data_IF_296720411626
#
_entry.id   IF_296720411626
#
_cell.length_a   1.000
_cell.length_b   1.000
_cell.length_c   1.000
_cell.angle_alpha   90.00
_cell.angle_beta   90.00
_cell.angle_gamma   90.00
#
_symmetry.space_group_name_H-M   'P 1'
#
loop_
_entity.id
_entity.type
_entity.pdbx_description
1 polymer ?
#
# COMPACT_ATOMS: atom_id res chain seq x y z
N UNK A 1 -2.75 -16.77 -21.86
CA UNK A 1 -2.91 -15.93 -20.69
C UNK A 1 -1.64 -15.45 -20.97
N UNK A 2 -1.37 -13.84 -20.33
CA UNK A 2 -0.50 -12.81 -20.80
C UNK A 2 0.84 -13.56 -19.75
N UNK A 3 2.13 -13.35 -20.14
CA UNK A 3 3.18 -13.82 -19.12
C UNK A 3 3.09 -12.56 -18.31
N UNK A 4 3.69 -13.32 -17.13
CA UNK A 4 3.83 -11.87 -16.10
C UNK A 4 5.13 -12.16 -16.13
N UNK A 5 5.87 -10.72 -16.25
CA UNK A 5 7.19 -10.71 -16.24
C UNK A 5 7.97 -9.86 -14.77
N UNK A 6 8.59 -10.16 -14.13
CA UNK A 6 9.62 -9.15 -13.11
C UNK A 6 9.93 -8.28 -13.66
N UNK A 7 10.30 -6.68 -12.75
CA UNK A 7 10.75 -5.73 -13.36
C UNK A 7 11.96 -5.74 -13.53
N UNK A 8 13.13 -5.66 -14.92
CA UNK A 8 13.95 -5.55 -15.79
C UNK A 8 14.38 -7.18 -16.04
N UNK A 9 13.29 -7.91 -16.25
CA UNK A 9 13.53 -8.94 -16.89
C UNK A 9 14.06 -10.20 -16.09
N UNK A 10 14.70 -10.06 -14.76
CA UNK A 10 15.06 -11.19 -14.09
C UNK A 10 14.91 -12.28 -13.75
N UNK A 11 15.51 -13.44 -13.77
CA UNK A 11 15.39 -14.66 -13.34
C UNK A 11 15.54 -15.33 -12.24
N UNK A 12 14.45 -15.89 -11.40
CA UNK A 12 15.23 -16.75 -9.73
C UNK A 12 14.91 -17.76 -9.96
N UNK A 13 15.16 -18.20 -10.93
CA UNK A 13 14.70 -20.16 -11.06
C UNK A 13 13.34 -20.68 -10.52
N UNK A 14 13.38 -21.83 -10.32
CA UNK A 14 12.02 -22.71 -10.39
C UNK A 14 11.03 -22.03 -8.77
N UNK A 15 12.02 -21.73 -7.85
CA UNK A 15 11.37 -21.54 -6.29
C UNK A 15 12.08 -20.07 -6.20
N UNK A 16 11.36 -19.46 -5.14
CA UNK A 16 12.00 -18.36 -3.88
C UNK A 16 11.17 -18.26 -2.86
N UNK A 17 12.40 -18.05 -1.93
CA UNK A 17 11.65 -17.88 -0.52
C UNK A 17 10.45 -16.42 -0.75
N UNK A 18 9.42 -16.73 0.10
CA UNK A 18 8.45 -15.60 -0.28
C UNK A 18 8.93 -14.08 0.45
N UNK A 19 9.82 -14.38 1.88
CA UNK A 19 10.20 -13.25 2.11
C UNK A 19 10.98 -11.91 1.44
N UNK A 20 12.01 -13.23 0.57
CA UNK A 20 12.57 -12.27 -0.08
C UNK A 20 11.96 -12.32 -1.88
N UNK A 21 10.84 -12.38 -1.80
CA UNK A 21 10.04 -11.81 -3.14
C UNK A 21 9.26 -10.99 -2.89
N UNK A 22 9.15 -10.62 -1.28
CA UNK A 22 8.58 -9.83 -0.68
C UNK A 22 9.61 -8.69 -0.77
N UNK A 23 10.70 -8.62 -0.35
CA UNK A 23 11.48 -7.75 0.12
C UNK A 23 11.63 -6.92 -1.32
N UNK A 24 12.18 -7.64 -2.56
CA UNK A 24 12.40 -7.39 -3.84
C UNK A 24 11.11 -7.09 -4.91
N UNK A 25 9.65 -7.40 -4.66
CA UNK A 25 9.00 -7.37 -5.10
C UNK A 25 8.64 -7.83 -6.14
N UNK A 26 9.26 -9.65 -6.30
CA UNK A 26 8.80 -10.28 -7.26
C UNK A 26 7.38 -10.40 -7.74
N UNK A 27 6.88 -9.56 -8.91
CA UNK A 27 5.59 -9.97 -9.30
C UNK A 27 5.28 -11.29 -9.52
N UNK A 28 6.23 -12.42 -10.18
CA UNK A 28 5.76 -13.31 -10.71
C UNK A 28 5.21 -14.40 -9.63
N UNK A 29 5.77 -14.49 -8.63
CA UNK A 29 6.31 -15.33 -7.73
C UNK A 29 4.45 -14.86 -6.89
N UNK A 30 4.53 -13.36 -6.80
CA UNK A 30 2.79 -13.37 -5.97
C UNK A 30 2.04 -13.18 -6.83
N UNK A 31 1.74 -13.03 -8.07
CA UNK A 31 0.86 -14.22 -9.01
C UNK A 31 0.82 -15.42 -9.06
N UNK A 32 1.88 -16.26 -8.65
CA UNK A 32 2.15 -17.38 -8.83
C UNK A 32 1.36 -18.07 -7.33
N UNK A 33 2.23 -17.01 -6.14
CA UNK A 33 0.68 -17.52 -4.51
C UNK A 33 -0.43 -17.30 -4.91
N UNK A 34 -0.78 -15.58 -5.90
CA UNK A 34 -2.04 -15.35 -5.58
C UNK A 34 -3.10 -16.93 -6.20
N UNK A 35 -2.89 -17.69 -7.44
CA UNK A 35 -3.26 -18.15 -8.03
C UNK A 35 -3.16 -19.89 -7.27
N UNK A 36 -2.55 -19.72 -6.40
CA UNK A 36 -2.40 -21.09 -5.60
C UNK A 36 -3.12 -20.88 -4.30
N UNK A 37 -3.47 -19.69 -3.90
CA UNK A 37 -4.61 -19.04 -2.70
C UNK A 37 -5.49 -19.26 -3.19
N UNK A 38 -5.61 -18.68 -4.77
CA UNK A 38 -7.32 -18.44 -4.94
C UNK A 38 -7.82 -16.70 -4.85
N UNK A 39 -7.75 -15.90 -6.33
CA UNK A 39 -8.06 -14.57 -6.46
C UNK A 39 -8.65 -14.15 -5.72
N UNK A 40 -10.19 -14.83 -5.77
CA UNK A 40 -11.43 -14.46 -4.83
C UNK A 40 -10.86 -14.27 -3.19
N UNK A 41 -10.38 -15.14 -2.92
CA UNK A 41 -9.99 -15.06 -1.59
C UNK A 41 -8.51 -13.94 -1.54
N UNK A 42 -7.92 -13.62 -1.80
CA UNK A 42 -7.16 -12.52 -1.79
C UNK A 42 -8.16 -11.09 -2.19
N UNK A 43 -8.85 -11.15 -3.20
CA UNK A 43 -9.76 -9.85 -2.75
C UNK A 43 -10.53 -9.85 -1.60
N UNK A 44 -11.12 -10.71 -0.70
CA UNK A 44 -11.87 -10.95 0.30
C UNK A 44 -10.86 -10.43 1.25
N UNK A 45 -9.71 -10.83 0.94
CA UNK A 45 -8.37 -10.09 2.50
C UNK A 45 -8.42 -8.52 2.19
N UNK A 46 -8.48 -8.17 0.55
CA UNK A 46 -8.13 -6.69 0.55
C UNK A 46 -9.50 -5.75 1.24
N UNK A 47 -10.47 -6.61 0.60
CA UNK A 47 -12.13 -5.81 1.31
C UNK A 47 -11.83 -5.84 2.68
N UNK A 48 -11.60 -6.74 2.99
CA UNK A 48 -11.98 -7.08 4.81
C UNK A 48 -10.88 -6.27 5.53
N UNK A 49 -9.71 -5.78 5.09
CA UNK A 49 -8.89 -5.20 5.28
C UNK A 49 -8.99 -3.45 5.57
N UNK A 50 -10.16 -2.96 4.94
CA UNK A 50 -10.77 -1.55 4.16
C UNK A 50 -10.80 -1.15 2.62
N UNK A 51 -10.08 -1.97 1.89
CA UNK A 51 -9.87 -1.32 0.61
C UNK A 51 -11.63 -1.24 -0.16
N UNK A 52 -12.01 -0.93 -1.07
CA UNK A 52 -13.19 -1.11 -1.75
C UNK A 52 -13.59 -1.79 -2.12
N UNK A 53 -14.58 -2.33 -2.33
CA UNK A 53 -14.76 -3.85 -3.61
C UNK A 53 -15.44 -3.50 -4.51
N UNK A 54 -16.12 -2.27 -5.32
CA UNK A 54 -16.30 -1.73 -6.20
C UNK A 54 -14.85 -0.84 -6.82
N UNK A 55 -13.98 -0.91 -5.90
CA UNK A 55 -13.01 -0.13 -6.94
C UNK A 55 -12.61 -0.72 -7.90
N UNK A 56 -12.27 0.52 -8.87
CA UNK A 56 -12.04 0.50 -10.93
C UNK A 56 -10.91 -0.55 -10.86
N UNK A 57 -10.92 -1.48 -12.07
CA UNK A 57 -9.82 -2.35 -11.97
C UNK A 57 -9.69 -3.60 -10.95
N UNK A 58 -9.88 -3.73 -10.00
CA UNK A 58 -10.14 -4.73 -8.86
C UNK A 58 -10.68 -6.33 -9.13
N UNK A 59 -11.99 -5.91 -10.35
CA UNK A 59 -12.19 -7.25 -11.01
C UNK A 59 -11.51 -7.25 -12.66
N UNK A 60 -11.53 -8.27 -13.14
CA UNK A 60 -10.83 -7.98 -14.82
C UNK A 60 -12.18 -7.77 -15.74
N UNK A 61 -11.80 -7.25 -16.93
CA UNK A 61 -12.88 -7.76 -17.61
C UNK A 61 -13.95 -8.31 -17.30
N UNK A 62 -13.64 -9.81 -17.22
CA UNK A 62 -14.64 -10.46 -16.98
C UNK A 62 -15.71 -10.47 -15.96
N UNK A 63 -15.18 -9.74 -15.10
CA UNK A 63 -16.26 -9.16 -14.25
C UNK A 63 -15.97 -10.40 -12.52
N UNK A 64 -14.34 -11.20 -12.81
CA UNK A 64 -14.16 -11.63 -11.62
C UNK A 64 -12.93 -11.58 -11.66
N UNK A 65 -12.06 -12.10 -10.09
CA UNK A 65 -10.64 -11.72 -10.01
C UNK A 65 -9.94 -12.16 -10.80
N UNK A 66 -8.80 -11.95 -10.71
CA UNK A 66 -8.02 -12.91 -11.64
C UNK A 66 -6.13 -12.58 -10.50
N UNK A 67 -5.38 -13.44 -11.36
CA UNK A 67 -3.76 -13.36 -10.85
C UNK A 67 -2.74 -12.55 -10.79
N UNK A 68 -3.55 -11.08 -11.22
CA UNK A 68 -3.25 -10.13 -11.50
C UNK A 68 -3.98 -9.00 -10.74
N UNK A 69 -4.26 -9.17 -9.84
CA UNK A 69 -4.84 -8.16 -8.62
C UNK A 69 -4.06 -8.45 -7.73
N UNK A 70 -3.27 -9.05 -7.01
CA UNK A 70 -1.97 -8.90 -6.84
C UNK A 70 -0.90 -7.89 -6.80
N UNK A 71 -1.11 -7.73 -8.37
CA UNK A 71 0.02 -6.34 -8.44
C UNK A 71 -0.41 -5.23 -8.77
N UNK A 72 -1.85 -4.88 -8.13
CA UNK A 72 -2.42 -3.84 -7.65
C UNK A 72 -3.32 -3.20 -9.04
N UNK A 73 -3.58 -4.13 -9.75
CA UNK A 73 -4.38 -3.04 -11.02
C UNK A 73 -5.46 -2.43 -10.98
N UNK A 74 -6.34 -2.03 -9.17
CA UNK A 74 -7.21 -1.53 -9.06
C UNK A 74 -6.95 -0.08 -8.55
N UNK A 75 -7.60 0.83 -8.86
CA UNK A 75 -7.95 2.19 -8.65
C UNK A 75 -7.72 2.45 -7.52
N UNK A 76 -7.19 2.89 -6.39
CA UNK A 76 -7.43 2.45 -5.23
C UNK A 76 -7.10 4.26 -4.33
N UNK A 77 -8.08 5.42 -3.63
CA UNK A 77 -7.73 6.00 -3.08
C UNK A 77 -6.46 5.84 -1.80
N UNK A 78 -5.62 7.07 -2.36
CA UNK A 78 -4.33 7.26 -1.09
C UNK A 78 -4.91 7.01 0.06
N UNK A 79 -6.35 7.52 0.63
CA UNK A 79 -6.83 7.51 2.03
C UNK A 79 -6.90 5.84 2.87
N UNK A 80 -7.71 5.55 1.59
CA UNK A 80 -7.94 3.97 1.91
C UNK A 80 -6.84 2.86 1.68
N UNK A 81 -5.84 3.70 0.70
CA UNK A 81 -4.33 2.52 0.95
C UNK A 81 -4.42 2.61 2.25
N UNK A 82 -3.99 3.82 2.49
CA UNK A 82 -3.62 4.26 4.36
C UNK A 82 -4.34 3.46 5.10
N UNK A 83 -5.54 3.62 5.15
CA UNK A 83 -6.15 2.82 6.20
C UNK A 83 -6.24 1.37 6.50
N UNK A 84 -6.23 0.42 5.37
CA UNK A 84 -5.90 -0.64 4.61
C UNK A 84 -4.13 -1.12 5.79
N UNK A 85 -3.45 -0.36 5.02
CA UNK A 85 -2.21 -0.11 6.43
C UNK A 85 -2.56 -0.03 7.92
N UNK A 86 -3.47 0.65 8.05
CA UNK A 86 -3.74 1.06 9.87
C UNK A 86 -4.09 -0.15 10.06
N UNK A 87 -4.92 -0.91 9.26
CA UNK A 87 -5.51 -1.95 9.64
C UNK A 87 -4.76 -3.08 10.40
N UNK A 88 -3.35 -3.29 8.97
CA UNK A 88 -2.07 -4.06 9.96
C UNK A 88 -1.45 -2.87 10.57
N UNK A 89 -1.00 -2.09 11.40
CA UNK A 89 -0.04 -1.20 12.04
C UNK A 89 -1.49 -1.74 13.78
N UNK A 90 -2.79 -2.01 13.45
CA UNK A 90 -3.46 -2.21 14.55
C UNK A 90 -4.13 -3.71 14.69
N UNK A 91 -2.73 -4.62 14.57
CA UNK A 91 -3.01 -6.03 14.54
C UNK A 91 -4.10 -6.80 13.90
N UNK A 92 -3.91 -6.28 12.84
CA UNK A 92 -5.45 -6.43 12.08
C UNK A 92 -6.96 -6.07 12.41
N UNK A 93 -7.05 -5.32 13.65
CA UNK A 93 -8.57 -4.00 13.75
C UNK A 93 -8.43 -3.41 12.32
N UNK A 94 -9.80 -3.81 11.97
CA UNK A 94 -10.42 -2.35 10.71
C UNK A 94 -11.10 -1.56 11.58
N UNK A 95 -11.06 -0.63 11.01
CA UNK A 95 -11.78 0.65 11.68
C UNK A 95 -12.18 1.62 11.05
N UNK A 96 -13.75 2.14 10.04
CA UNK A 96 -13.94 3.09 9.09
C UNK A 96 -13.08 4.86 9.25
N UNK A 97 -12.33 5.04 8.31
CA UNK A 97 -11.95 6.13 8.21
C UNK A 97 -12.79 7.64 8.45
N UNK A 98 -12.55 8.54 8.72
CA UNK A 98 -13.01 9.55 9.39
C UNK A 98 -12.29 11.19 8.81
N UNK A 99 -12.95 11.96 8.22
CA UNK A 99 -12.19 13.57 8.44
C UNK A 99 -12.91 14.69 9.56
N UNK A 100 -13.68 14.16 10.32
CA UNK A 100 -14.76 14.75 11.54
C UNK A 100 -15.35 14.13 12.18
N UNK A 101 -14.10 14.12 13.03
CA UNK A 101 -13.90 13.77 14.44
C UNK A 101 -15.63 13.78 15.76
N UNK A 102 -15.98 14.78 15.29
CA UNK A 102 -16.59 15.66 16.36
C UNK A 102 -16.82 16.88 15.88
N UNK A 103 -18.28 17.47 16.03
CA UNK A 103 -18.67 18.80 15.97
C UNK A 103 -19.91 19.21 17.02
N UNK A 104 -19.30 20.81 17.46
CA UNK A 104 -20.55 20.98 18.18
C UNK A 104 -21.06 22.27 18.09
N UNK A 105 -22.18 22.54 18.83
CA UNK A 105 -22.64 24.22 18.40
C UNK A 105 -22.26 25.48 18.68
N UNK A 106 -22.49 26.89 19.08
CA UNK A 106 -21.56 27.86 19.71
C UNK A 106 -22.09 27.43 21.08
N UNK A 107 -23.12 26.87 22.11
CA UNK A 107 -23.41 26.63 23.15
C UNK A 107 -22.38 25.33 24.03
N UNK A 108 -22.03 24.64 22.93
CA UNK A 108 -20.81 23.53 23.27
C UNK A 108 -22.04 22.29 23.38
N UNK A 109 -23.09 22.14 23.06
CA UNK A 109 -23.74 21.14 22.71
C UNK A 109 -23.31 20.00 21.69
N UNK A 110 -23.07 18.54 21.49
CA UNK A 110 -22.01 17.93 20.74
C UNK A 110 -23.45 17.63 19.43
N UNK A 111 -23.27 18.03 18.54
CA UNK A 111 -23.98 17.88 17.37
C UNK A 111 -24.15 16.13 16.24
N UNK A 112 -22.38 16.20 16.64
CA UNK A 112 -21.78 14.67 16.04
C UNK A 112 -20.81 14.27 16.71
N UNK A 113 -20.54 13.27 16.63
CA UNK A 113 -19.01 12.17 17.01
C UNK A 113 -18.96 10.91 17.11
N UNK A 114 -17.78 10.61 16.18
CA UNK A 114 -17.42 9.56 15.96
C UNK A 114 -16.92 8.78 17.19
N UNK A 115 -17.86 7.68 17.23
CA UNK A 115 -17.33 6.23 17.78
C UNK A 115 -16.58 5.12 17.31
N UNK A 116 -15.42 5.18 16.91
CA UNK A 116 -15.17 4.21 16.41
C UNK A 116 -14.88 2.75 16.62
N UNK A 117 -15.74 2.03 16.01
CA UNK A 117 -16.04 0.41 16.33
C UNK A 117 -14.71 -0.32 15.54
N UNK A 118 -13.76 -0.87 15.58
CA UNK A 118 -12.47 -1.50 15.48
C UNK A 118 -13.06 -2.79 15.62
N UNK A 119 -13.31 -4.06 14.54
CA UNK A 119 -13.16 -5.27 13.88
C UNK A 119 -12.11 -5.84 13.87
N UNK A 120 -11.82 -7.16 14.43
CA UNK A 120 -10.88 -8.23 14.69
C UNK A 120 -11.21 -8.65 12.87
N UNK A 121 -10.53 -7.70 11.85
CA UNK A 121 -10.81 -8.87 10.67
C UNK A 121 -9.61 -9.43 9.73
N UNK A 122 -8.68 -9.74 10.56
CA UNK A 122 -7.37 -10.53 10.30
C UNK A 122 -6.42 -10.73 11.42
N UNK A 123 -5.95 -11.82 11.69
CA UNK A 123 -5.84 -12.43 13.04
C UNK A 123 -4.56 -12.05 13.18
N UNK A 124 -4.06 -11.69 14.76
CA UNK A 124 -3.03 -10.66 14.99
C UNK A 124 -1.72 -11.24 14.73
N UNK A 125 -1.38 -12.99 15.21
CA UNK A 125 -0.61 -13.27 14.34
C UNK A 125 -0.15 -13.51 13.16
N UNK A 126 -1.24 -13.73 12.18
CA UNK A 126 -0.89 -13.40 10.57
C UNK A 126 -0.53 -11.94 10.56
N UNK A 127 -0.70 -10.90 11.19
CA UNK A 127 -0.50 -9.71 10.74
C UNK A 127 0.93 -9.48 11.33
N UNK A 128 1.42 -10.21 12.12
CA UNK A 128 2.41 -9.81 12.75
C UNK A 128 3.82 -10.52 11.78
N UNK A 129 3.14 -11.86 10.99
CA UNK A 129 4.25 -11.87 9.80
C UNK A 129 4.18 -11.48 8.62
N UNK A 130 3.49 -10.40 8.92
CA UNK A 130 2.70 -9.57 7.54
C UNK A 130 3.79 -8.58 7.64
N UNK A 131 3.67 -8.13 8.91
CA UNK A 131 4.82 -6.80 9.68
C UNK A 131 6.22 -7.25 9.35
N UNK A 132 6.60 -8.35 9.84
CA UNK A 132 7.82 -8.68 9.81
C UNK A 132 8.29 -8.43 8.17
N UNK A 133 7.31 -9.23 7.69
CA UNK A 133 7.47 -9.45 6.26
C UNK A 133 8.16 -8.19 5.53
N UNK A 134 6.92 -6.90 5.67
CA UNK A 134 7.43 -5.49 5.45
C UNK A 134 8.26 -4.94 6.04
N UNK A 135 8.55 -5.14 7.31
CA UNK A 135 9.89 -4.87 7.85
C UNK A 135 11.41 -4.93 6.84
N UNK A 136 11.61 -6.61 6.28
CA UNK A 136 12.12 -6.78 5.98
C UNK A 136 12.70 -6.17 4.34
N UNK A 137 11.45 -5.33 3.87
CA UNK A 137 11.58 -4.33 2.82
C UNK A 137 12.30 -3.35 3.01
N UNK A 138 11.70 -2.83 3.95
CA UNK A 138 12.93 -1.49 4.46
C UNK A 138 14.45 -1.89 4.66
N UNK A 139 14.33 -2.81 5.61
CA UNK A 139 15.91 -3.12 5.99
C UNK A 139 16.65 -3.53 5.14
N UNK A 140 16.14 -4.28 4.17
CA UNK A 140 17.04 -5.19 3.02
C UNK A 140 16.27 -4.70 1.24
N UNK A 141 15.07 -4.47 1.43
CA UNK A 141 14.40 -4.19 0.06
C UNK A 141 14.43 -3.42 -0.42
N UNK A 142 12.91 -2.70 -0.90
CA UNK A 142 13.12 -1.71 -2.04
C UNK A 142 12.33 -0.65 -1.03
N UNK A 143 12.87 -0.56 -0.01
CA UNK A 143 12.34 0.45 1.10
C UNK A 143 13.18 1.47 2.02
N UNK A 144 14.21 0.58 1.66
CA UNK A 144 15.58 1.53 2.43
C UNK A 144 15.62 2.94 2.48
N UNK A 145 14.93 3.87 1.75
CA UNK A 145 14.87 5.19 1.98
C UNK A 145 14.07 5.12 3.38
N UNK A 146 13.44 4.87 3.73
CA UNK A 146 12.43 5.01 5.63
C UNK A 146 13.17 4.40 6.43
N UNK A 147 14.53 3.79 6.82
CA UNK A 147 15.30 3.94 7.55
C UNK A 147 15.67 5.06 7.96
N UNK A 148 15.75 6.29 7.16
CA UNK A 148 16.30 7.51 7.63
C UNK A 148 15.14 8.62 8.66
N UNK A 149 13.52 7.19 9.12
CA UNK A 149 13.09 7.72 10.18
C UNK A 149 13.35 7.26 11.54
N UNK A 150 14.54 6.07 11.66
CA UNK A 150 15.43 6.24 12.65
C UNK A 150 14.16 5.23 13.67
N UNK A 151 13.02 4.36 13.20
CA UNK A 151 12.08 3.77 14.09
C UNK A 151 12.11 2.80 13.47
N UNK A 152 11.38 1.51 14.36
CA UNK A 152 10.73 0.78 13.34
C UNK A 152 9.31 0.87 12.82
N UNK A 153 9.70 0.76 11.09
CA UNK A 153 9.06 0.71 9.85
C UNK A 153 8.41 -0.87 8.97
N UNK A 154 7.60 -0.99 8.77
CA UNK A 154 6.92 -1.91 8.20
C UNK A 154 6.54 -0.99 6.50
N UNK A 155 6.84 -1.46 5.39
CA UNK A 155 6.65 -0.72 4.06
C UNK A 155 6.89 -1.53 3.02
N UNK A 156 5.95 -1.23 2.27
CA UNK A 156 5.99 -1.63 0.62
C UNK A 156 5.99 -0.69 -0.33
N UNK A 157 7.20 -0.93 -1.07
CA UNK A 157 7.03 0.30 -2.62
C UNK A 157 6.26 -0.03 -3.53
N UNK A 158 5.45 0.59 -4.17
CA UNK A 158 4.60 0.28 -5.31
C UNK A 158 5.05 0.88 -6.68
N UNK A 159 4.71 0.43 -8.29
CA UNK A 159 5.19 0.67 -9.40
C UNK A 159 3.81 0.21 -10.15
N UNK A 160 3.52 0.63 -10.55
CA UNK A 160 2.23 0.84 -11.99
C UNK A 160 2.62 1.48 -13.12
N UNK A 161 3.34 0.73 -13.56
CA UNK A 161 4.36 0.66 -15.32
C UNK A 161 5.22 2.13 -14.39
N UNK A 162 5.35 2.67 -15.30
CA UNK A 162 5.83 3.86 -15.50
C UNK A 162 5.12 5.25 -15.36
N UNK A 163 3.57 5.18 -15.05
CA UNK A 163 2.45 6.14 -14.98
C UNK A 163 2.03 6.28 -13.27
N UNK A 164 2.56 5.62 -12.59
CA UNK A 164 2.02 5.59 -11.25
C UNK A 164 3.04 5.07 -10.06
N UNK A 165 3.34 5.80 -8.90
CA UNK A 165 4.76 4.98 -8.26
C UNK A 165 4.43 5.52 -6.97
N UNK A 166 4.22 4.63 -5.61
CA UNK A 166 3.47 4.21 -4.18
C UNK A 166 4.77 4.00 -3.30
N UNK A 167 4.36 4.61 -2.09
CA UNK A 167 5.07 4.22 -1.23
C UNK A 167 4.10 3.76 -0.19
N UNK A 168 3.59 3.10 0.68
CA UNK A 168 2.66 3.15 2.12
C UNK A 168 3.69 1.86 3.33
N UNK A 169 3.09 2.58 4.32
CA UNK A 169 3.69 1.97 5.41
C UNK A 169 3.36 2.79 6.61
N UNK A 170 3.69 2.28 7.59
CA UNK A 170 3.34 1.88 8.64
C UNK A 170 4.85 2.22 10.13
N UNK A 171 4.62 2.83 11.12
CA UNK A 171 4.75 2.45 12.39
C UNK A 171 3.40 2.19 13.35
N UNK A 172 3.58 1.54 14.59
CA UNK A 172 2.81 1.37 15.78
C UNK A 172 1.66 2.25 15.46
N UNK A 173 2.14 3.67 15.64
CA UNK A 173 1.49 4.86 15.84
C UNK A 173 0.51 5.65 14.92
N UNK A 174 1.49 5.32 13.82
CA UNK A 174 0.66 6.09 12.51
C UNK A 174 0.87 5.17 11.09
N UNK A 175 0.17 4.96 9.90
CA UNK A 175 -0.11 4.76 8.84
C UNK A 175 0.32 5.93 7.75
N UNK A 176 0.29 5.90 7.34
CA UNK A 176 0.65 6.93 5.82
C UNK A 176 0.57 5.86 4.03
N UNK A 177 0.21 6.49 3.36
CA UNK A 177 0.29 6.59 1.72
C UNK A 177 0.56 7.55 0.87
N UNK A 178 1.95 7.31 0.34
CA UNK A 178 2.48 8.23 -0.66
C UNK A 178 1.84 7.91 -2.41
N UNK A 179 1.84 8.53 -2.85
CA UNK A 179 1.62 8.53 -4.58
C UNK A 179 2.02 9.53 -5.27
N UNK A 180 2.70 9.31 -6.33
CA UNK A 180 2.97 10.19 -7.70
C UNK A 180 2.36 9.27 -8.50
N UNK A 181 1.66 10.48 -9.48
CA UNK A 181 0.85 10.26 -11.01
C UNK A 181 1.74 11.87 -11.72
N UNK A 182 1.17 11.61 -13.19
CA UNK A 182 1.20 12.67 -14.04
C UNK A 182 0.42 12.34 -14.98
N UNK A 183 -0.55 13.69 -15.10
CA UNK A 183 -1.85 13.74 -15.74
C UNK A 183 -1.64 14.59 -16.67
N UNK A 184 -2.27 14.48 -18.31
CA UNK A 184 -2.31 16.08 -19.14
C UNK A 184 -3.88 16.57 -18.73
N UNK A 185 -4.11 16.95 -18.26
CA UNK A 185 -5.37 17.90 -17.63
C UNK A 185 -5.75 18.69 -19.12
N UNK A 186 -4.78 19.19 -19.97
CA UNK A 186 -5.18 19.49 -21.14
C UNK A 186 -5.58 18.78 -22.48
N UNK A 187 -5.01 17.25 -22.10
CA UNK A 187 -5.61 16.70 -23.31
C UNK A 187 -6.59 15.65 -22.72
N UNK A 188 -7.19 15.67 -22.13
CA UNK A 188 -8.60 14.99 -21.65
C UNK A 188 -7.75 13.61 -20.07
N UNK A 189 -6.71 14.42 -19.68
CA UNK A 189 -6.27 13.32 -18.33
C UNK A 189 -5.69 12.34 -18.71
N UNK A 190 -5.39 12.04 -19.46
CA UNK A 190 -4.25 10.85 -20.12
C UNK A 190 -3.31 10.82 -19.15
N UNK A 191 -2.60 9.64 -18.48
CA UNK A 191 -1.74 9.44 -17.22
C UNK A 191 -0.32 9.66 -18.32
N UNK A 192 0.20 10.34 -17.99
CA UNK A 192 2.05 10.60 -18.55
C UNK A 192 2.84 9.58 -17.41
N UNK A 193 4.06 9.44 -18.40
CA UNK A 193 5.02 8.80 -17.54
C UNK A 193 5.75 9.69 -16.76
N UNK A 194 6.08 9.00 -15.76
CA UNK A 194 7.00 9.24 -14.28
C UNK A 194 8.43 9.37 -14.86
N UNK A 195 8.55 8.53 -15.45
CA UNK A 195 10.43 8.62 -15.74
C UNK A 195 10.51 10.01 -16.58
N UNK A 196 12.44 10.10 -15.80
CA UNK A 196 12.82 11.43 -16.02
C UNK A 196 12.53 12.64 -15.06
N UNK A 197 11.03 12.67 -14.68
CA UNK A 197 10.84 13.35 -13.92
C UNK A 197 11.42 13.82 -12.51
N UNK A 198 11.97 14.89 -11.37
CA UNK A 198 12.93 15.71 -10.79
C UNK A 198 14.03 14.52 -11.29
N UNK A 199 14.68 15.08 -12.55
CA UNK A 199 15.66 14.33 -12.55
C UNK A 199 16.19 12.54 -12.48
N UNK A 200 14.84 11.90 -12.36
CA UNK A 200 15.28 10.26 -12.10
C UNK A 200 15.15 9.70 -13.08
N UNK A 201 15.87 8.91 -14.02
CA UNK A 201 15.88 7.90 -15.22
C UNK A 201 14.75 7.11 -15.25
N UNK A 202 14.32 6.60 -13.61
CA UNK A 202 13.31 5.48 -13.27
C UNK A 202 12.43 6.03 -12.04
N UNK A 203 11.40 6.13 -12.39
CA UNK A 203 10.26 6.85 -11.15
C UNK A 203 10.15 6.03 -9.93
N UNK A 204 10.96 5.64 -8.99
CA UNK A 204 10.13 4.21 -8.48
C UNK A 204 9.58 4.72 -7.13
N UNK A 205 8.95 3.51 -6.63
CA UNK A 205 8.28 4.14 -5.08
C UNK A 205 9.38 4.20 -4.11
N UNK A 206 10.55 3.72 -4.29
CA UNK A 206 11.89 3.93 -2.86
C UNK A 206 12.54 5.14 -3.08
N UNK A 207 12.01 5.83 -4.84
CA UNK A 207 12.63 7.52 -4.75
C UNK A 207 11.79 8.22 -3.82
N UNK A 208 11.03 9.65 -5.15
CA UNK A 208 10.31 10.25 -4.04
C UNK A 208 9.31 10.00 -3.35
N UNK A 209 8.36 9.13 -3.58
CA UNK A 209 7.44 8.65 -2.74
C UNK A 209 8.01 8.63 -1.43
N UNK A 210 8.86 7.41 -1.57
CA UNK A 210 9.52 6.82 0.16
C UNK A 210 9.84 7.75 0.67
N UNK A 211 10.69 8.69 -0.07
CA UNK A 211 11.50 10.27 0.55
C UNK A 211 10.26 11.48 1.67
N UNK A 212 8.79 11.42 0.58
CA UNK A 212 8.03 12.38 0.85
C UNK A 212 7.43 11.47 1.93
N UNK A 213 7.21 10.42 1.93
CA UNK A 213 6.63 9.54 3.45
C UNK A 213 7.52 9.61 4.49
N UNK A 214 8.80 9.44 4.44
CA UNK A 214 9.70 9.50 5.32
C UNK A 214 9.88 11.21 5.97
N UNK A 215 10.19 12.35 5.48
CA UNK A 215 9.62 13.08 5.36
C UNK A 215 8.72 13.52 5.82
N UNK A 216 7.47 13.11 5.90
CA UNK A 216 5.95 13.53 6.55
C UNK A 216 6.01 12.71 7.76
N UNK A 217 6.23 11.50 7.41
CA UNK A 217 6.36 10.92 9.15
C UNK A 217 7.26 11.48 10.24
N UNK A 218 8.08 11.66 9.91
CA UNK A 218 9.29 12.24 10.46
C UNK A 218 8.72 13.68 11.44
N UNK A 219 7.81 13.80 10.56
CA UNK A 219 7.48 15.58 10.83
C UNK A 219 5.92 15.13 12.05
N UNK A 220 5.34 14.28 11.50
CA UNK A 220 3.69 13.39 11.79
C UNK A 220 4.61 13.34 13.34
N UNK A 221 5.72 12.39 13.36
CA UNK A 221 6.15 11.42 15.37
C UNK A 221 7.14 12.22 15.71
N UNK A 222 7.21 13.87 15.43
CA UNK A 222 7.98 14.33 16.03
C UNK A 222 7.77 14.40 17.52
N UNK A 223 8.16 13.66 18.62
CA UNK A 223 8.03 13.61 20.14
C UNK A 223 6.77 12.55 20.47
N UNK A 224 6.29 11.62 19.50
CA UNK A 224 5.82 10.73 19.52
C UNK A 224 6.84 9.36 20.10
N UNK A 225 6.70 8.78 21.19
CA UNK A 225 7.52 7.48 21.73
C UNK A 225 7.87 6.63 20.66
N UNK A 226 8.91 5.50 20.68
CA UNK A 226 9.06 4.90 19.58
C UNK A 226 8.89 3.13 20.39
#
# INVERSE_FOLDING_TARGET
>A
GANVTTVGDQTYGDSVVLLYATENSINTAFVDLTMQVGPEKVMDAMVRSGLPEDAPGIVGESGVPNGRITLGTASIPPVQMADMYATLAAQGKQADWFTVAKVTDPSGEVRHEVEPEPEQVIEPDITAEVTYALTQVVENGTGTVAQDLDRPVAAKTGQAEDLGSWFSGYTPQLAASVVYFKSDYANGGSMLSLDGTGGESTFTGGKYPGRTWTAFMKGALEGAEV
#
